data_IF_735768788031
#
_entry.id   IF_735768788031
#
_cell.length_a   1.000
_cell.length_b   1.000
_cell.length_c   1.000
_cell.angle_alpha   90.00
_cell.angle_beta   90.00
_cell.angle_gamma   90.00
#
_symmetry.space_group_name_H-M   'P 1'
#
loop_
_entity.id
_entity.type
_entity.pdbx_description
1 polymer ?
#
# COMPACT_ATOMS: atom_id res chain seq x y z
N UNK A 1 1.27 -4.11 -14.12
CA UNK A 1 0.09 -3.90 -13.38
C UNK A 1 -0.80 -3.62 -14.71
N UNK A 2 -2.00 -4.70 -14.27
CA UNK A 2 -3.26 -4.22 -15.27
C UNK A 2 -3.95 -3.06 -15.52
N UNK A 3 -3.59 -2.17 -14.87
CA UNK A 3 -4.73 -0.87 -14.47
C UNK A 3 -3.50 0.35 -14.69
N UNK A 4 -3.18 1.31 -15.34
CA UNK A 4 -2.49 2.11 -15.46
C UNK A 4 -2.55 2.97 -14.40
N UNK A 5 -3.91 3.53 -13.83
CA UNK A 5 -4.26 4.35 -12.80
C UNK A 5 -3.82 3.81 -11.55
N UNK A 6 -3.59 2.65 -11.32
CA UNK A 6 -2.48 1.74 -9.67
C UNK A 6 -1.63 2.60 -10.15
N UNK A 7 -0.31 2.57 -11.33
CA UNK A 7 0.92 2.80 -10.60
C UNK A 7 0.86 4.08 -10.38
N UNK A 8 0.24 5.18 -11.07
CA UNK A 8 -0.04 6.60 -10.71
C UNK A 8 0.18 6.76 -8.52
N UNK A 9 -0.96 6.02 -8.41
CA UNK A 9 -1.93 5.85 -7.47
C UNK A 9 -0.69 5.14 -6.33
N UNK A 10 0.35 4.24 -6.48
CA UNK A 10 1.27 4.10 -5.27
C UNK A 10 2.25 4.47 -4.98
N UNK A 11 2.42 5.18 -6.82
CA UNK A 11 3.81 6.83 -6.49
C UNK A 11 3.22 7.43 -5.57
N UNK A 12 1.85 7.82 -5.44
CA UNK A 12 1.49 9.30 -4.98
C UNK A 12 1.25 8.91 -3.62
N UNK A 13 0.85 7.43 -3.39
CA UNK A 13 0.46 7.17 -1.55
C UNK A 13 1.85 7.06 -1.11
N UNK A 14 3.25 6.35 -1.86
CA UNK A 14 5.03 6.50 -1.40
C UNK A 14 5.06 8.12 -1.15
N UNK A 15 4.72 9.10 -1.78
CA UNK A 15 5.32 10.34 -1.71
C UNK A 15 4.58 11.08 -0.43
N UNK A 16 3.08 10.76 -0.49
CA UNK A 16 2.46 11.30 0.56
C UNK A 16 3.31 10.91 1.91
N UNK A 17 3.31 9.16 1.97
CA UNK A 17 3.58 8.70 3.15
C UNK A 17 4.76 9.25 3.69
N UNK A 18 5.85 9.22 2.77
CA UNK A 18 7.29 9.79 2.96
C UNK A 18 7.29 11.13 3.60
N UNK A 19 6.20 11.77 3.34
CA UNK A 19 6.38 13.48 3.30
C UNK A 19 6.04 13.40 4.72
N UNK A 20 4.72 12.66 5.03
CA UNK A 20 3.87 12.62 6.78
C UNK A 20 4.89 11.81 7.02
N UNK A 21 6.12 11.08 6.86
CA UNK A 21 7.11 10.54 7.82
C UNK A 21 8.17 11.06 8.34
N UNK A 22 8.79 12.55 6.95
CA UNK A 22 9.67 13.27 7.94
C UNK A 22 9.04 13.93 8.54
N UNK A 23 7.71 14.87 8.62
CA UNK A 23 7.19 15.44 9.68
C UNK A 23 6.99 15.02 11.06
N UNK A 24 6.95 13.68 10.76
CA UNK A 24 7.08 12.85 12.49
C UNK A 24 8.50 12.44 12.79
N UNK A 25 9.44 12.84 12.19
CA UNK A 25 11.02 12.63 12.22
C UNK A 25 11.52 11.21 11.57
N UNK A 26 11.24 10.56 10.89
CA UNK A 26 10.90 8.97 10.61
C UNK A 26 12.58 9.16 10.46
N UNK A 27 13.56 8.12 10.23
CA UNK A 27 14.74 7.92 9.73
C UNK A 27 14.60 7.54 8.84
N UNK A 28 15.94 7.61 8.04
CA UNK A 28 15.98 7.33 6.61
C UNK A 28 15.33 6.24 6.15
N UNK A 29 15.57 5.07 7.34
CA UNK A 29 15.62 3.94 6.86
C UNK A 29 13.96 3.44 6.89
N UNK A 30 13.32 4.25 7.72
CA UNK A 30 11.89 4.20 7.92
C UNK A 30 11.53 5.01 6.47
N UNK A 31 12.02 6.13 5.90
CA UNK A 31 11.61 6.63 5.02
C UNK A 31 11.60 6.06 3.91
N UNK A 32 12.71 5.07 3.48
CA UNK A 32 12.62 4.25 2.80
C UNK A 32 11.95 2.88 2.55
N UNK A 33 11.43 2.55 4.28
CA UNK A 33 10.59 1.71 3.90
C UNK A 33 9.00 1.96 3.86
N UNK A 34 8.69 3.18 4.13
CA UNK A 34 7.56 3.62 3.65
C UNK A 34 7.55 3.91 2.36
N UNK A 35 8.66 4.39 1.52
CA UNK A 35 8.66 4.59 -0.39
C UNK A 35 8.48 3.02 -0.79
N UNK A 36 8.82 1.98 -0.18
CA UNK A 36 8.73 0.57 -0.85
C UNK A 36 7.32 -0.04 -0.33
N UNK A 37 7.00 0.66 0.69
CA UNK A 37 5.65 0.14 1.57
C UNK A 37 4.40 1.01 0.72
N UNK A 38 4.60 2.09 0.32
CA UNK A 38 3.31 2.91 -0.74
C UNK A 38 3.78 1.83 -2.11
N UNK A 39 4.54 2.06 -2.85
CA UNK A 39 5.09 1.49 -4.08
C UNK A 39 4.44 0.04 -4.08
N UNK A 40 4.06 -0.87 -2.61
CA UNK A 40 3.79 -1.99 -3.01
C UNK A 40 3.20 -2.37 -2.63
N UNK A 41 1.91 -1.90 -1.46
CA UNK A 41 1.11 -1.89 -0.53
C UNK A 41 0.14 -2.42 -1.74
N UNK A 42 -0.39 -2.77 -2.51
CA UNK A 42 -1.39 -3.27 -3.50
C UNK A 42 -1.08 -4.22 -4.21
N UNK A 43 -0.02 -4.72 -4.09
CA UNK A 43 0.54 -5.87 -4.99
C UNK A 43 0.20 -7.07 -4.85
N UNK A 44 -0.59 -7.57 -3.53
CA UNK A 44 -1.71 -8.59 -3.44
C UNK A 44 -2.65 -8.26 -4.30
N UNK A 45 -3.04 -7.22 -4.92
CA UNK A 45 -4.68 -7.25 -5.77
C UNK A 45 -3.96 -8.41 -7.02
N UNK A 46 -2.99 -8.89 -7.65
CA UNK A 46 -2.54 -9.47 -8.67
C UNK A 46 -3.55 -10.80 -8.48
N UNK A 47 -3.58 -11.26 -6.86
CA UNK A 47 -4.70 -12.70 -7.01
C UNK A 47 -5.93 -12.70 -6.56
N UNK A 48 -6.48 -11.14 -7.04
CA UNK A 48 -8.02 -11.16 -7.34
C UNK A 48 -8.36 -10.88 -8.52
N UNK A 49 -9.26 -11.93 -9.39
CA UNK A 49 -9.93 -12.04 -10.54
C UNK A 49 -10.45 -10.64 -10.83
N UNK A 50 -10.19 -10.11 -12.55
CA UNK A 50 -10.51 -9.17 -13.02
C UNK A 50 -12.04 -8.72 -12.79
N UNK A 51 -13.00 -9.94 -13.29
CA UNK A 51 -14.20 -9.54 -12.54
C UNK A 51 -15.09 -8.71 -11.47
N UNK A 52 -14.08 -8.90 -10.13
CA UNK A 52 -13.85 -8.52 -8.70
C UNK A 52 -13.21 -6.87 -8.74
N UNK A 53 -11.58 -6.69 -9.19
CA UNK A 53 -11.19 -6.10 -9.26
C UNK A 53 -11.47 -4.56 -10.45
N UNK A 54 -12.29 -4.73 -11.38
CA UNK A 54 -12.78 -4.13 -12.63
C UNK A 54 -14.42 -3.77 -12.29
N UNK A 55 -14.71 -4.18 -11.20
CA UNK A 55 -16.38 -4.27 -11.61
C UNK A 55 -16.69 -2.94 -11.18
N UNK A 56 -17.92 -2.61 -12.27
CA UNK A 56 -18.63 -1.38 -11.91
C UNK A 56 -19.38 -1.15 -10.99
N UNK A 57 -19.49 -0.58 -10.07
CA UNK A 57 -20.33 -0.63 -9.01
C UNK A 57 -20.20 -0.97 -7.73
N UNK A 58 -20.55 -1.01 -7.02
CA UNK A 58 -20.68 -1.82 -5.03
C UNK A 58 -20.00 -3.07 -5.32
N UNK A 59 -18.96 -3.27 -4.84
CA UNK A 59 -18.73 -5.02 -4.33
C UNK A 59 -19.92 -5.56 -3.64
N UNK A 60 -20.34 -6.69 -4.14
CA UNK A 60 -21.22 -7.62 -2.52
C UNK A 60 -19.95 -8.31 -1.51
N UNK A 61 -20.57 -8.61 -1.07
CA UNK A 61 -20.06 -9.27 0.81
C UNK A 61 -18.81 -10.21 0.38
N UNK A 62 -18.91 -11.32 -0.52
CA UNK A 62 -17.68 -12.20 -0.88
C UNK A 62 -17.27 -11.56 -1.68
N UNK A 63 -17.21 -10.74 -2.79
CA UNK A 63 -16.25 -10.21 -3.54
C UNK A 63 -15.68 -8.93 -2.67
N UNK A 64 -15.71 -8.18 -1.25
CA UNK A 64 -15.69 -7.51 -0.02
C UNK A 64 -14.67 -8.11 0.53
N UNK A 65 -15.10 -9.43 0.84
CA UNK A 65 -13.84 -10.57 1.28
C UNK A 65 -12.98 -10.88 0.59
N UNK A 66 -12.96 -11.37 -0.56
CA UNK A 66 -11.62 -11.61 -1.79
C UNK A 66 -10.84 -10.40 -1.58
N UNK A 67 -11.73 -8.63 -1.65
CA UNK A 67 -10.54 -7.83 -1.99
C UNK A 67 -10.07 -7.77 -0.66
N UNK A 68 -10.81 -7.78 0.75
CA UNK A 68 -9.78 -7.59 1.68
C UNK A 68 -8.69 -8.21 2.03
N UNK A 69 -8.44 -9.81 0.81
CA UNK A 69 -6.97 -10.65 1.49
C UNK A 69 -5.97 -9.78 0.56
N UNK A 70 -6.09 -8.89 -0.09
CA UNK A 70 -4.88 -8.23 -0.59
C UNK A 70 -3.80 -8.16 0.32
N UNK A 71 -3.62 -7.47 1.39
CA UNK A 71 -2.50 -7.31 2.10
C UNK A 71 -2.18 -8.77 2.78
N UNK A 72 -2.97 -9.65 3.04
CA UNK A 72 -2.04 -11.19 3.50
C UNK A 72 -1.39 -11.40 1.97
N UNK A 73 -2.04 -11.55 1.11
CA UNK A 73 -1.80 -12.18 -0.28
C UNK A 73 -0.50 -11.12 -0.90
N UNK A 74 -0.43 -10.21 -0.50
CA UNK A 74 0.76 -8.72 -0.78
C UNK A 74 1.98 -9.38 -0.14
N UNK A 75 1.91 -9.46 1.61
CA UNK A 75 2.69 -10.62 2.33
C UNK A 75 3.39 -11.05 1.76
N UNK A 76 3.23 -12.39 1.55
CA UNK A 76 2.83 -13.75 0.88
C UNK A 76 3.59 -13.68 -0.04
N UNK A 77 3.57 -12.53 -1.40
CA UNK A 77 3.66 -12.51 -2.41
C UNK A 77 5.19 -12.27 -2.17
N UNK A 78 5.84 -11.34 -1.27
CA UNK A 78 7.01 -10.58 -0.62
C UNK A 78 7.87 -11.05 -0.08
N UNK A 79 7.32 -12.15 0.69
CA UNK A 79 7.95 -12.99 1.77
C UNK A 79 9.10 -13.81 1.10
N UNK A 80 9.26 -13.89 -0.11
CA UNK A 80 10.24 -14.55 -0.74
C UNK A 80 11.19 -13.67 -1.32
N UNK A 81 11.02 -12.52 -1.42
CA UNK A 81 11.97 -11.48 -1.63
C UNK A 81 12.48 -11.16 -0.10
N UNK A 82 13.80 -11.71 0.16
CA UNK A 82 14.45 -11.57 1.52
C UNK A 82 14.60 -9.87 1.76
N UNK A 83 15.17 -9.26 0.85
CA UNK A 83 14.95 -7.71 0.98
C UNK A 83 14.02 -6.78 1.42
N UNK A 84 12.93 -7.27 1.16
CA UNK A 84 11.60 -6.32 1.36
C UNK A 84 10.85 -7.20 2.77
N UNK A 85 12.04 -7.85 3.66
CA UNK A 85 11.50 -7.92 4.71
C UNK A 85 10.86 -6.71 5.75
N UNK A 86 11.26 -6.12 6.12
CA UNK A 86 11.06 -4.98 6.63
C UNK A 86 9.78 -4.29 6.35
N UNK A 87 9.42 -4.51 5.40
CA UNK A 87 8.10 -3.72 4.74
C UNK A 87 6.99 -4.77 5.13
N UNK A 88 7.07 -5.83 4.99
CA UNK A 88 6.16 -6.84 4.85
C UNK A 88 4.91 -6.33 5.91
N UNK A 89 5.57 -5.89 7.32
CA UNK A 89 4.52 -5.04 8.09
C UNK A 89 3.38 -4.03 7.69
N UNK A 90 4.07 -3.08 6.79
CA UNK A 90 3.21 -1.92 6.04
C UNK A 90 2.26 -2.74 5.08
N UNK A 91 2.76 -3.51 4.61
CA UNK A 91 2.19 -4.17 3.57
C UNK A 91 0.48 -5.35 3.95
N UNK A 92 0.77 -6.09 4.78
CA UNK A 92 0.27 -6.68 5.94
C UNK A 92 -1.03 -5.64 6.58
N UNK A 93 -0.80 -4.24 6.94
CA UNK A 93 -1.40 -3.77 8.18
C UNK A 93 -1.36 -2.66 7.63
N UNK A 94 -1.43 -2.49 6.39
CA UNK A 94 -2.19 -0.87 5.96
C UNK A 94 -3.92 -0.42 5.78
N UNK A 95 -4.56 -1.50 5.88
CA UNK A 95 -5.82 -1.51 6.45
C UNK A 95 -6.31 -1.54 7.90
N UNK A 96 -5.68 -1.99 8.75
CA UNK A 96 -6.19 -1.90 9.76
C UNK A 96 -6.37 -0.44 10.50
N UNK A 97 -7.34 -0.07 11.18
CA UNK A 97 -8.26 0.84 11.90
C UNK A 97 -7.74 1.35 13.19
N UNK A 98 -7.32 2.60 13.29
CA UNK A 98 -7.14 2.81 14.94
C UNK A 98 -7.72 2.15 16.34
N UNK A 99 -9.25 2.15 15.99
CA UNK A 99 -10.14 1.44 17.13
C UNK A 99 -10.07 -0.22 16.80
N UNK A 100 -9.17 -0.54 15.87
CA UNK A 100 -9.53 -2.19 15.86
C UNK A 100 -10.27 -2.81 15.22
N UNK A 101 -11.38 -1.64 14.51
CA UNK A 101 -12.15 -2.48 13.16
C UNK A 101 -11.60 -2.63 11.93
N UNK A 102 -10.38 -2.87 11.70
CA UNK A 102 -9.71 -2.63 10.23
C UNK A 102 -9.77 -4.37 9.93
N UNK A 103 -8.81 -4.54 9.08
CA UNK A 103 -8.06 -5.69 8.84
C UNK A 103 -7.14 -5.75 8.33
N UNK A 104 -6.25 -7.19 8.02
CA UNK A 104 -6.81 -8.06 8.43
C UNK A 104 -6.86 -8.84 9.85
N UNK A 105 -5.77 -8.34 10.78
CA UNK A 105 -5.91 -9.02 11.86
C UNK A 105 -6.46 -7.94 13.32
N UNK A 106 -6.83 -7.23 13.03
CA UNK A 106 -7.78 -6.27 14.21
C UNK A 106 -6.76 -5.26 15.07
N UNK A 107 -5.33 -5.39 14.49
CA UNK A 107 -5.01 -4.19 15.66
C UNK A 107 -5.40 -3.13 15.95
N UNK A 108 -5.26 -2.82 17.44
CA UNK A 108 -5.69 -1.61 17.43
C UNK A 108 -4.80 -0.57 18.59
N UNK A 109 -4.66 0.48 18.07
CA UNK A 109 -4.34 1.94 18.48
C UNK A 109 -2.75 1.32 17.80
N UNK A 110 -1.97 1.35 19.02
CA UNK A 110 -0.43 1.19 19.20
C UNK A 110 -0.03 -0.13 18.21
N UNK A 111 -0.36 -1.04 18.51
CA UNK A 111 -0.40 -2.34 18.20
C UNK A 111 -0.18 -2.50 16.66
N UNK A 112 -0.63 -1.51 16.01
CA UNK A 112 -0.79 -1.58 14.43
C UNK A 112 1.02 -1.18 14.42
N UNK A 113 1.59 -1.44 13.18
CA UNK A 113 2.55 -0.78 13.10
C UNK A 113 2.80 -0.10 12.72
N UNK A 114 4.04 1.10 13.35
CA UNK A 114 3.68 2.75 13.06
C UNK A 114 3.97 3.24 11.87
N UNK A 115 4.58 2.84 10.58
CA UNK A 115 4.85 3.08 9.04
C UNK A 115 3.38 2.64 8.40
N UNK A 116 2.50 1.19 8.87
CA UNK A 116 1.40 0.86 8.54
C UNK A 116 0.62 2.17 8.84
N UNK A 117 0.66 3.23 10.45
CA UNK A 117 -0.47 3.98 10.12
C UNK A 117 -0.39 4.71 9.84
N UNK A 118 0.88 5.63 9.25
CA UNK A 118 1.65 6.65 8.12
C UNK A 118 0.85 6.31 6.81
N UNK A 119 0.95 4.81 6.44
CA UNK A 119 0.60 4.41 5.03
C UNK A 119 -0.67 4.40 4.77
N UNK A 120 -1.59 4.31 5.56
CA UNK A 120 -2.87 4.12 5.99
C UNK A 120 -3.54 5.49 5.80
N UNK A 121 -3.16 6.72 6.13
CA UNK A 121 -3.76 8.09 6.03
C UNK A 121 -3.54 8.59 4.66
N UNK A 122 -1.82 7.95 4.04
CA UNK A 122 -1.68 8.57 2.23
C UNK A 122 -2.60 7.86 1.45
N UNK A 123 -2.87 6.38 1.42
CA UNK A 123 -3.80 6.02 1.11
C UNK A 123 -5.01 6.25 0.90
N UNK A 124 -5.81 6.80 2.11
CA UNK A 124 -7.05 7.33 2.28
C UNK A 124 -6.83 8.63 1.55
N UNK A 125 -6.35 9.60 1.90
CA UNK A 125 -5.95 10.59 1.28
C UNK A 125 -6.28 10.58 -0.47
N UNK A 126 -4.93 9.66 -1.04
CA UNK A 126 -4.81 9.75 -2.33
C UNK A 126 -6.15 8.82 -3.04
N UNK A 127 -7.05 8.02 -2.28
CA UNK A 127 -8.30 7.65 -2.94
C UNK A 127 -9.28 8.65 -2.50
N UNK A 128 -9.54 9.61 -1.79
CA UNK A 128 -10.36 10.68 -1.68
C UNK A 128 -10.17 11.88 -3.19
N UNK A 129 -8.60 11.87 -3.33
CA UNK A 129 -8.23 13.51 -3.97
C UNK A 129 -7.93 12.94 -5.55
N UNK A 130 -7.97 11.48 -5.59
CA UNK A 130 -7.84 11.19 -6.60
C UNK A 130 -8.81 11.13 -8.39
N UNK A 131 -8.91 11.62 -9.38
CA UNK A 131 -9.88 11.30 -10.32
C UNK A 131 -9.87 9.67 -10.44
N UNK A 132 -11.28 9.12 -10.00
CA UNK A 132 -10.88 7.50 -10.37
C UNK A 132 -12.34 7.15 -11.07
N UNK A 133 -12.34 6.03 -12.24
CA UNK A 133 -13.60 5.81 -13.25
C UNK A 133 -15.03 5.62 -12.27
N UNK A 134 -14.87 5.50 -11.46
CA UNK A 134 -15.87 5.21 -10.32
C UNK A 134 -16.58 6.03 -9.38
N UNK A 135 -15.66 7.55 -8.92
CA UNK A 135 -15.59 8.62 -8.40
C UNK A 135 -16.10 9.76 -9.11
N UNK A 136 -16.76 10.60 -9.58
CA UNK A 136 -17.09 11.24 -10.93
C UNK A 136 -16.78 12.40 -10.51
N UNK A 137 -16.64 12.86 -9.00
CA UNK A 137 -16.20 14.58 -8.56
C UNK A 137 -14.94 14.29 -7.72
N UNK A 138 -13.81 13.99 -7.60
CA UNK A 138 -12.31 14.08 -6.30
C UNK A 138 -12.93 14.76 -5.20
N UNK A 139 -12.53 14.77 -4.44
CA UNK A 139 -13.21 15.65 -3.40
C UNK A 139 -11.42 16.60 -3.29
N UNK A 140 -11.93 17.62 -3.04
CA UNK A 140 -10.90 18.70 -2.11
C UNK A 140 -9.73 18.48 -1.41
N UNK A 141 -8.95 19.22 -1.52
CA UNK A 141 -8.10 18.62 0.13
C UNK A 141 -8.29 19.25 1.01
N UNK A 142 -9.08 20.50 1.40
CA UNK A 142 -9.54 20.81 2.08
C UNK A 142 -10.87 19.39 3.12
N UNK A 143 -11.60 19.43 1.48
CA UNK A 143 -12.53 17.90 2.26
C UNK A 143 -12.39 16.59 2.76
N UNK A 144 -10.87 16.25 1.39
CA UNK A 144 -10.14 15.26 2.32
C UNK A 144 -9.73 15.35 3.88
N UNK A 145 -8.98 16.42 4.07
CA UNK A 145 -8.53 16.76 5.09
C UNK A 145 -9.41 17.14 6.60
N UNK A 146 -10.87 17.26 6.26
CA UNK A 146 -11.69 17.29 7.16
C UNK A 146 -12.41 16.02 6.95
N UNK A 147 -12.08 15.30 6.34
CA UNK A 147 -12.74 13.83 6.28
C UNK A 147 -11.83 13.05 7.40
N UNK A 148 -10.17 12.87 6.90
CA UNK A 148 -9.45 12.66 8.11
C UNK A 148 -9.55 12.94 9.35
N UNK A 149 -9.74 14.43 9.72
CA UNK A 149 -9.62 15.02 10.93
C UNK A 149 -11.18 14.06 11.67
N UNK A 150 -12.27 13.69 10.92
CA UNK A 150 -13.36 13.29 10.84
C UNK A 150 -13.39 12.11 11.97
N UNK A 151 -12.46 10.99 11.14
CA UNK A 151 -12.54 9.57 11.82
C UNK A 151 -11.05 9.40 12.57
N UNK A 152 -10.59 10.62 12.99
CA UNK A 152 -9.29 10.40 14.35
C UNK A 152 -9.57 9.60 15.25
N UNK A 153 -8.44 8.80 15.64
CA UNK A 153 -8.99 7.95 16.67
C UNK A 153 -10.03 6.86 16.59
N UNK A 154 -10.57 6.84 15.68
CA UNK A 154 -11.56 5.78 15.01
C UNK A 154 -10.59 4.79 13.68
N UNK A 155 -10.68 5.40 12.73
CA UNK A 155 -9.79 4.75 11.42
C UNK A 155 -8.13 5.29 11.28
N UNK A 156 -8.11 6.85 11.44
CA UNK A 156 -6.64 6.93 11.94
C UNK A 156 -6.11 7.37 13.13
N UNK A 157 -4.39 7.04 12.95
CA UNK A 157 -3.82 7.55 14.52
C UNK A 157 -3.88 9.30 14.66
N UNK A 158 -4.23 9.56 15.64
CA UNK A 158 -4.25 11.12 15.41
C UNK A 158 -3.27 11.68 15.14
N UNK A 159 -1.93 11.30 15.71
CA UNK A 159 -0.64 12.11 15.76
C UNK A 159 -0.04 11.98 14.18
N UNK A 160 -0.47 10.68 13.19
CA UNK A 160 -0.11 10.90 11.76
C UNK A 160 -0.97 12.26 11.34
N UNK A 161 -2.44 11.98 11.16
CA UNK A 161 -3.68 12.98 11.03
C UNK A 161 -3.16 14.56 10.90
N UNK A 162 -2.24 14.72 12.71
CA UNK A 162 -2.06 15.89 12.97
C UNK A 162 -0.19 16.65 12.42
N UNK A 163 0.32 15.05 11.67
CA UNK A 163 1.69 15.39 10.79
C UNK A 163 1.07 15.71 9.69
N UNK A 164 0.00 15.10 9.07
CA UNK A 164 -0.48 14.96 7.35
C UNK A 164 -0.14 16.28 7.65
N UNK A 165 -1.11 17.27 8.15
CA UNK A 165 -2.21 18.62 8.02
C UNK A 165 -0.50 19.35 7.86
N UNK A 166 0.31 19.15 7.87
CA UNK A 166 1.57 20.17 8.37
C UNK A 166 2.58 20.20 7.00
N UNK A 167 2.07 18.97 6.27
CA UNK A 167 2.83 18.63 4.83
C UNK A 167 2.06 19.24 3.62
N UNK A 168 2.83 19.35 2.82
CA UNK A 168 2.83 19.95 1.24
C UNK A 168 0.73 19.54 0.46
N UNK A 169 0.97 18.47 1.01
CA UNK A 169 -0.33 17.61 0.76
C UNK A 169 -1.51 18.33 1.18
N UNK A 170 -1.60 18.63 2.29
CA UNK A 170 -2.89 19.47 2.97
C UNK A 170 -3.18 20.71 2.61
N UNK A 171 -4.29 21.36 2.72
CA UNK A 171 -5.09 22.19 1.90
C UNK A 171 -4.01 24.18 3.08
N UNK A 172 -3.77 24.71 2.07
CA UNK A 172 -3.22 25.93 2.87
C UNK A 172 -1.68 25.78 3.05
N UNK A 173 -0.95 25.02 2.79
CA UNK A 173 0.63 25.29 2.83
C UNK A 173 0.83 25.62 1.94
N UNK A 174 2.12 26.48 2.37
CA UNK A 174 2.55 28.08 2.04
C UNK A 174 3.52 27.25 0.68
N UNK A 175 4.00 25.99 0.07
CA UNK A 175 4.88 24.84 -0.49
C UNK A 175 4.16 24.60 -1.62
N UNK A 176 3.03 24.51 -1.60
CA UNK A 176 2.09 23.66 -2.75
C UNK A 176 1.86 24.46 -4.05
N UNK A 177 3.65 24.29 -4.60
CA UNK A 177 3.69 23.90 -5.81
C UNK A 177 3.40 22.86 -6.94
N UNK A 178 3.15 23.34 -7.69
CA UNK A 178 2.69 22.00 -9.29
C UNK A 178 3.94 21.13 -8.81
N UNK A 179 2.86 19.79 -9.01
CA UNK A 179 3.76 18.29 -8.86
C UNK A 179 4.90 18.70 -9.73
N UNK A 180 6.26 18.04 -9.27
CA UNK A 180 7.65 17.73 -9.67
C UNK A 180 6.92 15.95 -10.72
N UNK A 181 7.26 15.56 -12.08
CA UNK A 181 7.29 14.77 -12.63
C UNK A 181 7.63 13.70 -11.93
N UNK A 182 7.37 12.19 -11.82
CA UNK A 182 7.71 11.05 -10.83
C UNK A 182 8.84 10.60 -10.64
N UNK A 183 9.77 10.59 -10.42
CA UNK A 183 11.29 9.97 -10.37
C UNK A 183 11.07 8.60 -10.34
N UNK A 184 11.53 7.91 -11.83
CA UNK A 184 11.02 6.55 -11.94
C UNK A 184 12.42 5.45 -10.93
N UNK A 185 12.40 4.99 -9.86
CA UNK A 185 13.51 4.43 -9.38
C UNK A 185 12.68 3.06 -9.96
N UNK A 186 13.84 1.84 -10.42
CA UNK A 186 13.70 0.50 -10.97
C UNK A 186 12.92 -0.09 -9.71
N UNK A 187 11.72 -0.63 -10.21
CA UNK A 187 10.71 -1.95 -9.33
C UNK A 187 11.64 -2.93 -9.42
N UNK A 188 12.06 -3.75 -8.78
CA UNK A 188 13.01 -4.70 -8.29
C UNK A 188 12.22 -5.88 -8.46
N UNK A 189 11.52 -6.01 -9.72
CA UNK A 189 10.19 -7.25 -9.48
C UNK A 189 10.08 -8.08 -10.73
N UNK A 190 11.37 -7.89 -11.54
CA UNK A 190 11.28 -8.51 -12.96
C UNK A 190 12.22 -9.43 -12.81
N UNK A 191 13.46 -9.39 -12.11
CA UNK A 191 14.98 -10.31 -12.37
C UNK A 191 14.74 -11.23 -11.55
N UNK A 192 13.98 -11.89 -10.42
CA UNK A 192 13.92 -12.41 -9.48
C UNK A 192 13.03 -13.63 -9.27
N UNK A 193 12.20 -13.26 -9.34
CA UNK A 193 10.42 -13.65 -9.51
C UNK A 193 10.52 -15.48 -10.47
N UNK A 194 11.26 -15.31 -11.94
CA UNK A 194 11.80 -16.48 -13.04
C UNK A 194 12.90 -17.41 -12.25
N UNK A 195 13.54 -17.48 -11.42
CA UNK A 195 15.05 -17.88 -10.75
C UNK A 195 13.80 -19.25 -9.93
N UNK A 196 13.13 -19.04 -9.36
CA UNK A 196 12.51 -20.07 -8.29
C UNK A 196 11.80 -21.10 -8.70
N UNK A 197 11.25 -21.11 -10.25
CA UNK A 197 10.83 -21.77 -10.60
C UNK A 197 11.48 -23.15 -11.52
N UNK A 198 12.83 -23.03 -11.40
CA UNK A 198 13.08 -24.00 -12.13
C UNK A 198 14.53 -24.64 -11.22
N UNK A 199 14.27 -24.50 -10.04
CA UNK A 199 15.31 -25.43 -9.10
C UNK A 199 14.32 -26.68 -8.07
N UNK A 200 12.85 -27.44 -8.94
CA UNK A 200 12.53 -28.16 -8.39
C UNK A 200 12.10 -29.37 -9.25
N UNK A 201 13.08 -30.44 -9.69
CA UNK A 201 12.84 -31.51 -10.71
C UNK A 201 13.74 -31.66 -11.68
N UNK A 202 14.82 -32.56 -11.20
CA UNK A 202 14.93 -33.85 -11.48
C UNK A 202 16.13 -34.41 -10.74
N UNK A 203 15.44 -35.73 -9.63
CA UNK A 203 16.42 -36.65 -9.72
C UNK A 203 16.94 -37.07 -10.83
N UNK A 204 18.35 -38.00 -10.73
CA UNK A 204 19.04 -38.58 -11.50
C UNK A 204 18.45 -39.90 -11.76
N UNK A 205 18.34 -40.12 -13.18
CA UNK A 205 18.24 -42.15 -14.08
C UNK A 205 19.83 -42.22 -13.78
N UNK A 206 20.27 -43.31 -12.75
CA UNK A 206 21.09 -43.95 -13.30
C UNK A 206 20.76 -45.29 -14.00
N UNK A 207 21.12 -45.42 -14.64
CA UNK A 207 21.19 -47.17 -15.83
C UNK A 207 21.71 -47.94 -14.92
N UNK A 208 21.66 -48.96 -14.82
CA UNK A 208 22.40 -50.52 -14.35
C UNK A 208 21.87 -51.54 -15.46
N UNK A 209 22.95 -51.86 -16.18
CA UNK A 209 22.85 -53.17 -17.19
C UNK A 209 22.65 -54.00 -16.27
N UNK A 210 21.89 -55.63 -16.88
CA UNK A 210 22.27 -56.60 -16.15
C UNK A 210 23.54 -57.28 -17.12
N UNK A 211 23.91 -57.80 -16.24
CA UNK A 211 24.73 -59.64 -17.20
C UNK A 211 23.91 -60.24 -16.56
#
# INVERSE_FOLDING_TARGET
ARDPSTKKHSEHVSSIATDIGKEMGCSETELEQLEWGGLLHDIGKIGVRDAVLLKPGRLDREERMLMNEHPVKGEEILKGVGKLAPELPIIRHHHEWYNGSGYPDRLAGEQIPYLARILHVADAFEAMTASRPYRPVPLTREQAMEELRKYTGIQFDPRVVEAFGRTKWAAGSPDAEPEPAPVHKPIPVLGQVAALRTKGGLSRTQSVDPH
#
